data_IF_571941485821
#
_entry.id   IF_571941485821
#
_cell.length_a   1.000
_cell.length_b   1.000
_cell.length_c   1.000
_cell.angle_alpha   90.00
_cell.angle_beta   90.00
_cell.angle_gamma   90.00
#
_symmetry.space_group_name_H-M   'P 1'
#
loop_
_entity.id
_entity.type
_entity.pdbx_description
1 polymer ?
#
# COMPACT_ATOMS: atom_id res chain seq x y z
N UNK A 1 21.88 -11.25 4.23
CA UNK A 1 22.17 -9.51 3.65
C UNK A 1 23.47 -9.93 3.02
N UNK A 2 23.57 -8.67 2.39
CA UNK A 2 25.04 -8.21 1.56
C UNK A 2 25.36 -6.99 1.81
N UNK A 3 26.58 -7.24 1.47
CA UNK A 3 27.49 -5.48 1.61
C UNK A 3 28.50 -5.38 0.76
N UNK A 4 28.53 -4.60 -0.59
CA UNK A 4 28.90 -4.28 -1.51
C UNK A 4 29.26 -2.52 -1.69
N UNK A 5 30.09 -2.80 -2.72
CA UNK A 5 30.34 -1.30 -3.26
C UNK A 5 29.52 -1.44 -4.45
N UNK A 6 28.78 -0.30 -5.15
CA UNK A 6 28.23 0.19 -5.66
C UNK A 6 28.24 -0.14 -6.63
N UNK A 7 29.47 -0.01 -7.49
CA UNK A 7 30.48 0.16 -8.47
C UNK A 7 30.58 -1.49 -9.09
N UNK A 8 31.09 -2.50 -8.17
CA UNK A 8 31.32 -3.70 -7.94
C UNK A 8 30.25 -4.29 -7.98
N UNK A 9 29.12 -3.65 -7.53
CA UNK A 9 27.64 -5.07 -7.80
C UNK A 9 27.23 -4.50 -9.51
N UNK A 10 27.45 -3.20 -9.92
CA UNK A 10 27.14 -2.75 -11.21
C UNK A 10 27.75 -3.52 -12.24
N UNK A 11 29.12 -3.84 -12.03
CA UNK A 11 30.46 -4.64 -12.75
C UNK A 11 30.04 -5.93 -12.74
N UNK A 12 29.74 -6.64 -12.07
CA UNK A 12 29.38 -8.22 -11.70
C UNK A 12 27.80 -8.73 -12.25
N UNK A 13 27.29 -7.54 -12.42
CA UNK A 13 26.00 -7.48 -12.55
C UNK A 13 25.85 -7.20 -14.19
N UNK A 14 26.58 -6.53 -14.43
CA UNK A 14 26.84 -6.42 -16.75
C UNK A 14 27.18 -7.36 -16.63
N UNK A 15 28.40 -8.24 -16.06
CA UNK A 15 29.03 -9.62 -16.99
C UNK A 15 27.89 -11.00 -17.14
N UNK A 16 27.44 -11.10 -15.50
CA UNK A 16 26.68 -12.17 -15.48
C UNK A 16 25.48 -12.22 -16.53
N UNK A 17 24.56 -10.65 -16.28
CA UNK A 17 22.95 -10.67 -16.55
C UNK A 17 23.54 -8.69 -17.23
N UNK A 18 24.06 -8.79 -18.37
CA UNK A 18 24.79 -8.01 -19.69
C UNK A 18 23.11 -7.33 -19.93
N UNK A 19 21.88 -7.43 -20.34
CA UNK A 19 20.80 -7.31 -20.27
C UNK A 19 19.95 -6.40 -19.42
N UNK A 20 20.03 -7.49 -18.07
CA UNK A 20 19.08 -6.61 -17.03
C UNK A 20 20.12 -5.40 -16.22
N UNK A 21 21.72 -5.66 -16.38
CA UNK A 21 22.21 -4.61 -16.15
C UNK A 21 21.87 -2.94 -16.86
N UNK A 22 21.74 -3.51 -18.56
CA UNK A 22 21.07 -1.79 -19.46
C UNK A 22 19.94 -1.70 -19.01
N UNK A 23 18.79 -2.36 -18.92
CA UNK A 23 17.49 -2.23 -18.53
C UNK A 23 17.65 -1.25 -17.61
N UNK A 24 18.46 -1.75 -15.98
CA UNK A 24 18.46 -0.79 -15.29
C UNK A 24 18.83 0.79 -14.92
N UNK A 25 19.98 0.30 -15.90
CA UNK A 25 20.64 1.85 -16.30
C UNK A 25 19.59 2.53 -16.72
N UNK A 26 19.45 2.12 -17.47
CA UNK A 26 17.89 3.12 -18.94
C UNK A 26 16.99 3.32 -18.10
N UNK A 27 16.65 2.61 -17.02
CA UNK A 27 15.22 2.71 -16.16
C UNK A 27 15.65 3.73 -15.06
N UNK A 28 17.00 3.78 -14.90
CA UNK A 28 17.67 4.88 -13.96
C UNK A 28 18.32 6.10 -14.37
N UNK A 29 18.49 6.05 -15.70
CA UNK A 29 18.74 7.60 -16.34
C UNK A 29 17.62 7.98 -16.70
N UNK A 30 16.19 7.66 -16.97
CA UNK A 30 14.70 7.98 -17.14
C UNK A 30 14.12 8.35 -15.66
N UNK A 31 14.47 7.66 -15.12
CA UNK A 31 13.29 7.86 -13.95
C UNK A 31 13.20 9.08 -13.12
N UNK A 32 11.68 9.40 -12.55
CA UNK A 32 11.57 10.17 -12.27
C UNK A 32 11.84 10.61 -10.95
N UNK A 33 11.79 12.09 -10.21
CA UNK A 33 12.13 12.79 -8.88
C UNK A 33 11.19 13.50 -8.87
N UNK A 34 11.62 13.23 -7.41
CA UNK A 34 9.85 13.93 -6.55
C UNK A 34 10.17 14.36 -5.30
N UNK A 35 11.04 15.25 -5.26
CA UNK A 35 11.78 15.53 -3.62
C UNK A 35 12.82 15.02 -3.62
N UNK A 36 12.58 14.25 -2.37
CA UNK A 36 13.49 13.46 -2.03
C UNK A 36 13.55 11.82 -2.48
N UNK A 37 12.41 11.45 -3.16
CA UNK A 37 11.91 10.07 -3.71
C UNK A 37 12.28 10.45 -5.27
N UNK A 38 12.86 8.96 -5.83
CA UNK A 38 13.33 8.74 -7.17
C UNK A 38 12.50 7.16 -7.53
N UNK A 39 11.76 7.44 -8.33
CA UNK A 39 11.25 6.45 -8.85
C UNK A 39 11.94 6.13 -10.67
N UNK A 40 12.55 4.62 -10.43
CA UNK A 40 12.63 4.32 -12.08
C UNK A 40 12.21 3.98 -12.83
N UNK A 41 12.26 4.56 -13.87
CA UNK A 41 10.87 4.30 -14.94
C UNK A 41 10.58 3.45 -15.13
N UNK A 42 8.90 2.78 -15.76
CA UNK A 42 8.38 2.12 -15.24
C UNK A 42 8.53 1.24 -16.54
N UNK A 43 8.43 2.07 -17.48
CA UNK A 43 8.36 1.13 -18.78
C UNK A 43 9.87 0.09 -19.76
N UNK A 44 10.80 0.95 -18.91
CA UNK A 44 12.26 0.56 -19.03
C UNK A 44 12.46 -0.43 -17.75
N UNK A 45 11.79 -0.16 -16.58
CA UNK A 45 12.30 -1.26 -15.25
C UNK A 45 11.38 -2.45 -16.23
N UNK A 46 10.52 -2.44 -16.31
CA UNK A 46 9.25 -3.65 -16.98
C UNK A 46 10.06 -4.71 -17.85
N UNK A 47 10.93 -4.03 -18.45
CA UNK A 47 12.39 -5.22 -19.31
C UNK A 47 12.99 -5.56 -18.38
N UNK A 48 13.31 -5.47 -17.41
CA UNK A 48 14.22 -6.37 -16.49
C UNK A 48 13.64 -7.45 -15.91
N UNK A 49 14.45 -9.07 -15.76
CA UNK A 49 13.91 -9.89 -15.83
C UNK A 49 13.67 -10.51 -14.02
N UNK A 50 12.54 -10.62 -13.83
CA UNK A 50 12.32 -11.12 -12.19
C UNK A 50 13.25 -12.43 -11.85
N UNK A 51 14.77 -11.61 -11.23
CA UNK A 51 15.49 -13.04 -10.65
C UNK A 51 16.17 -12.63 -9.08
N UNK A 52 16.37 -13.11 -8.13
CA UNK A 52 17.15 -13.17 -7.20
C UNK A 52 18.61 -12.57 -7.61
N UNK A 53 19.13 -11.35 -6.61
CA UNK A 53 20.57 -11.35 -6.44
C UNK A 53 21.23 -12.49 -6.54
N UNK A 54 21.03 -13.78 -6.00
CA UNK A 54 21.67 -14.42 -5.36
C UNK A 54 21.88 -15.84 -6.93
N UNK A 55 20.88 -15.60 -7.67
CA UNK A 55 21.02 -16.38 -8.81
C UNK A 55 21.66 -15.41 -9.80
N UNK A 56 21.22 -13.85 -10.07
CA UNK A 56 21.92 -13.20 -10.87
C UNK A 56 23.22 -12.74 -10.75
N UNK A 57 24.10 -13.23 -9.60
CA UNK A 57 25.29 -12.22 -8.95
C UNK A 57 25.89 -13.15 -7.75
N UNK A 58 25.41 -13.49 -7.27
CA UNK A 58 26.49 -14.42 -6.03
C UNK A 58 26.70 -15.66 -6.20
N UNK A 59 25.95 -16.73 -7.01
CA UNK A 59 26.16 -18.25 -7.23
C UNK A 59 27.34 -17.98 -8.10
N UNK A 60 27.56 -17.06 -9.42
CA UNK A 60 28.43 -17.10 -10.17
C UNK A 60 29.60 -16.23 -9.78
N UNK A 61 29.70 -14.97 -9.00
CA UNK A 61 30.78 -14.38 -8.40
C UNK A 61 31.78 -15.16 -7.50
N UNK A 62 33.19 -15.04 -8.06
CA UNK A 62 33.93 -15.15 -7.68
C UNK A 62 34.97 -14.06 -6.91
N UNK A 63 34.01 -13.02 -6.43
CA UNK A 63 34.74 -12.12 -5.79
C UNK A 63 33.52 -11.67 -4.63
N UNK A 64 33.27 -12.93 -3.51
CA UNK A 64 32.81 -13.10 -2.52
C UNK A 64 33.56 -13.36 -1.62
N UNK A 65 33.33 -12.98 0.06
CA UNK A 65 33.77 -12.58 1.27
C UNK A 65 32.46 -13.31 1.97
N UNK A 66 33.01 -14.00 2.90
CA UNK A 66 31.94 -14.50 4.03
C UNK A 66 31.85 -14.11 5.53
N UNK A 67 31.51 -13.36 6.20
CA UNK A 67 31.58 -12.71 7.48
C UNK A 67 30.67 -14.05 8.25
N UNK A 68 31.32 -14.64 9.33
CA UNK A 68 29.90 -15.39 10.15
C UNK A 68 29.63 -14.09 10.77
N UNK A 69 28.30 -14.28 11.03
CA UNK A 69 27.37 -13.41 11.67
C UNK A 69 26.78 -14.30 13.25
N UNK A 70 27.31 -13.57 14.44
CA UNK A 70 27.31 -14.84 15.21
C UNK A 70 26.27 -13.93 16.07
N UNK A 71 25.02 -13.63 15.75
CA UNK A 71 23.69 -12.60 16.08
C UNK A 71 22.16 -13.82 16.18
N UNK A 72 21.16 -13.91 16.50
CA UNK A 72 20.24 -14.60 16.72
C UNK A 72 19.40 -13.36 15.49
N UNK A 73 19.35 -14.13 14.20
CA UNK A 73 18.93 -14.00 12.89
C UNK A 73 18.00 -14.95 12.53
N UNK A 74 16.68 -14.82 12.47
CA UNK A 74 15.59 -15.20 11.69
C UNK A 74 14.82 -14.36 10.33
N UNK A 75 15.19 -15.20 9.27
CA UNK A 75 13.85 -14.96 8.14
C UNK A 75 12.66 -14.57 8.43
N UNK A 76 12.16 -13.51 8.76
CA UNK A 76 11.04 -13.83 9.88
C UNK A 76 10.02 -14.00 8.40
N UNK A 77 9.90 -14.95 7.96
CA UNK A 77 8.90 -15.31 6.44
C UNK A 77 8.36 -15.98 6.21
N UNK A 78 7.27 -16.39 8.01
CA UNK A 78 5.97 -17.41 8.06
C UNK A 78 6.08 -16.10 9.44
N UNK A 79 4.40 -16.38 9.58
CA UNK A 79 4.10 -16.61 10.80
C UNK A 79 4.23 -17.75 11.94
N UNK A 80 4.47 -18.35 11.61
CA UNK A 80 5.44 -19.84 12.86
C UNK A 80 6.89 -18.99 13.37
N UNK A 81 7.63 -17.92 12.38
CA UNK A 81 8.69 -17.43 12.43
C UNK A 81 8.32 -16.36 13.86
N UNK A 82 7.26 -15.57 13.58
CA UNK A 82 7.13 -14.32 14.44
C UNK A 82 6.06 -14.80 15.58
N UNK A 83 5.84 -15.81 15.59
CA UNK A 83 4.84 -16.56 17.00
C UNK A 83 6.29 -17.18 18.02
N UNK A 84 7.51 -17.72 17.40
CA UNK A 84 9.00 -18.09 17.89
C UNK A 84 9.55 -17.01 18.67
N UNK A 85 9.58 -15.81 17.55
CA UNK A 85 10.58 -14.45 18.50
C UNK A 85 9.57 -13.68 19.16
N UNK A 86 8.32 -13.50 19.78
CA UNK A 86 7.61 -13.15 20.48
C UNK A 86 7.25 -13.77 21.57
N UNK A 87 6.99 -12.73 22.81
CA UNK A 87 7.10 -12.91 24.28
C UNK A 87 5.54 -13.39 24.45
N UNK A 88 5.57 -14.89 25.52
CA UNK A 88 4.28 -15.48 25.66
C UNK A 88 4.06 -15.27 26.87
N UNK A 89 3.04 -15.56 27.43
CA UNK A 89 2.49 -15.84 28.47
C UNK A 89 2.92 -17.30 28.99
N UNK A 90 1.86 -17.57 29.88
CA UNK A 90 2.31 -18.67 31.11
C UNK A 90 1.63 -20.00 30.10
N UNK A 91 1.15 -19.88 29.14
CA UNK A 91 0.25 -20.66 28.43
C UNK A 91 0.90 -20.60 27.05
N UNK A 92 2.12 -20.59 27.20
CA UNK A 92 2.83 -19.92 25.48
C UNK A 92 1.97 -19.22 24.55
N UNK A 93 0.79 -18.53 24.74
CA UNK A 93 0.02 -17.74 23.97
C UNK A 93 1.00 -16.33 24.02
N UNK A 94 1.55 -15.77 22.48
CA UNK A 94 1.80 -14.65 22.47
C UNK A 94 0.36 -13.84 21.78
N UNK A 95 0.06 -12.57 22.53
CA UNK A 95 -0.73 -11.56 21.85
C UNK A 95 -0.67 -9.78 22.01
N UNK A 96 -1.12 -9.83 20.84
CA UNK A 96 -0.75 -8.14 20.10
C UNK A 96 -2.26 -7.72 20.06
N UNK A 97 -2.23 -6.66 20.42
CA UNK A 97 -3.44 -5.44 20.40
C UNK A 97 -4.52 -5.96 22.07
N UNK A 98 -5.73 -6.36 21.51
CA UNK A 98 -6.89 -6.36 22.31
C UNK A 98 -7.83 -7.36 22.00
N UNK A 99 -7.44 -8.40 23.15
CA UNK A 99 -7.03 -10.11 23.07
C UNK A 99 -7.86 -10.40 24.53
N UNK A 100 -8.47 -11.29 24.21
CA UNK A 100 -9.20 -12.09 25.68
C UNK A 100 -8.84 -13.60 24.97
N UNK A 101 -8.52 -14.21 26.49
CA UNK A 101 -8.15 -15.38 26.52
C UNK A 101 -8.72 -15.94 27.22
N UNK A 102 -9.74 -17.53 27.04
CA UNK A 102 -10.18 -18.61 27.56
C UNK A 102 -9.84 -19.93 27.74
N UNK A 103 -8.94 -20.73 28.53
CA UNK A 103 -8.43 -21.89 27.92
C UNK A 103 -7.69 -22.39 27.11
N UNK A 104 -6.94 -21.24 26.31
CA UNK A 104 -6.46 -20.86 25.13
C UNK A 104 -5.03 -21.40 25.21
N UNK A 105 -3.90 -21.80 24.28
CA UNK A 105 -2.97 -22.11 24.50
C UNK A 105 -2.09 -21.93 23.36
N UNK A 106 -0.64 -21.99 23.91
CA UNK A 106 0.00 -21.72 22.45
C UNK A 106 -0.12 -21.17 21.52
N UNK A 107 -0.92 -20.38 21.40
CA UNK A 107 -1.57 -19.52 20.43
C UNK A 107 -0.38 -17.86 19.79
N UNK A 108 -0.93 -18.05 18.45
CA UNK A 108 -0.31 -16.49 18.11
C UNK A 108 -1.50 -15.71 17.62
N UNK A 109 -1.41 -14.41 18.24
CA UNK A 109 -2.79 -13.92 18.18
C UNK A 109 -2.21 -12.28 17.94
N UNK A 110 -2.75 -11.55 17.26
CA UNK A 110 -2.19 -10.09 16.73
C UNK A 110 -3.57 -9.83 16.13
N UNK A 111 -4.10 -8.41 16.92
CA UNK A 111 -5.69 -7.83 16.51
C UNK A 111 -5.90 -6.32 16.69
N UNK A 112 -5.39 -5.56 15.44
CA UNK A 112 -5.00 -4.29 15.37
C UNK A 112 -6.44 -3.23 15.43
N UNK A 113 -7.35 -4.14 15.11
CA UNK A 113 -8.63 -3.07 14.78
C UNK A 113 -9.87 -3.59 15.61
N UNK A 114 -10.24 -5.15 16.14
CA UNK A 114 -11.10 -5.62 17.06
C UNK A 114 -10.50 -5.88 18.18
N UNK A 115 -11.66 -6.75 19.01
CA UNK A 115 -11.53 -7.18 19.66
C UNK A 115 -11.02 -8.55 19.43
N UNK A 116 -10.19 -9.67 19.88
CA UNK A 116 -9.84 -10.75 19.72
C UNK A 116 -10.17 -11.34 20.84
N UNK A 117 -11.51 -12.85 20.87
CA UNK A 117 -11.64 -13.59 21.81
C UNK A 117 -10.91 -15.06 21.37
N UNK A 118 -10.63 -15.66 22.14
CA UNK A 118 -10.42 -17.25 22.12
C UNK A 118 -10.76 -17.90 23.25
N UNK A 119 -11.67 -18.76 22.69
CA UNK A 119 -12.09 -20.13 23.58
C UNK A 119 -11.81 -21.26 23.25
N UNK A 120 -10.86 -22.02 24.31
CA UNK A 120 -10.69 -23.72 23.94
C UNK A 120 -9.91 -23.78 22.39
N UNK A 121 -9.35 -22.80 22.50
CA UNK A 121 -8.12 -23.17 21.25
C UNK A 121 -6.91 -23.28 21.42
N UNK A 122 -5.56 -24.06 20.33
CA UNK A 122 -4.49 -24.01 20.97
C UNK A 122 -4.17 -24.00 19.67
N UNK A 123 -2.21 -24.16 19.55
CA UNK A 123 -1.67 -23.75 18.19
C UNK A 123 -2.15 -23.10 17.35
N UNK A 124 -3.18 -22.15 17.10
CA UNK A 124 -3.15 -21.21 16.19
C UNK A 124 -2.54 -20.05 16.14
N UNK A 125 -2.31 -19.34 14.74
CA UNK A 125 -1.99 -17.90 14.12
C UNK A 125 -3.24 -17.46 14.10
N UNK A 126 -3.67 -16.65 14.67
CA UNK A 126 -4.64 -15.47 14.39
C UNK A 126 -4.15 -14.18 13.88
N UNK A 127 -4.69 -13.43 13.17
CA UNK A 127 -3.72 -12.09 12.47
C UNK A 127 -5.52 -11.35 12.04
N UNK A 128 -5.51 -10.59 12.94
CA UNK A 128 -7.13 -9.93 12.28
C UNK A 128 -6.74 -8.22 11.92
N UNK A 129 -6.44 -8.17 10.83
CA UNK A 129 -6.08 -6.37 10.62
C UNK A 129 -6.64 -6.24 10.03
N UNK A 130 -6.71 -4.80 8.99
CA UNK A 130 -7.85 -3.88 8.84
C UNK A 130 -8.72 -4.34 7.48
N UNK A 131 -7.89 -5.16 6.31
CA UNK A 131 -8.25 -5.80 5.44
C UNK A 131 -9.06 -6.78 5.50
N UNK A 132 -8.09 -7.86 6.20
CA UNK A 132 -8.79 -9.43 6.41
C UNK A 132 -8.14 -10.23 7.93
N UNK A 133 -9.17 -11.30 8.40
CA UNK A 133 -9.02 -12.22 9.27
C UNK A 133 -8.28 -13.65 9.02
N UNK A 134 -6.63 -13.93 8.96
CA UNK A 134 -6.28 -15.03 9.05
C UNK A 134 -6.53 -15.79 10.39
N UNK A 135 -7.06 -17.32 9.80
CA UNK A 135 -6.50 -18.25 11.37
C UNK A 135 -6.13 -19.37 10.58
N UNK A 136 -5.06 -19.79 11.40
CA UNK A 136 -3.92 -20.75 10.38
C UNK A 136 -3.42 -21.90 11.63
N UNK A 137 -3.75 -22.69 12.20
CA UNK A 137 -2.78 -23.70 12.65
C UNK A 137 -1.55 -23.66 12.49
N UNK A 138 -0.66 -23.16 13.51
CA UNK A 138 0.93 -22.82 13.86
C UNK A 138 1.36 -23.95 12.46
N UNK A 139 1.65 -24.97 12.06
CA UNK A 139 2.37 -26.12 11.27
C UNK A 139 1.30 -25.66 10.02
N UNK A 140 0.79 -25.10 9.73
CA UNK A 140 0.39 -24.91 8.76
C UNK A 140 0.23 -23.30 7.98
N UNK A 141 1.03 -22.78 8.84
CA UNK A 141 1.44 -21.28 8.19
C UNK A 141 1.48 -21.03 7.10
N UNK A 142 2.83 -21.86 6.37
CA UNK A 142 3.48 -21.82 5.23
C UNK A 142 2.40 -21.93 3.91
N UNK A 143 1.02 -22.56 4.00
CA UNK A 143 0.22 -22.61 3.07
C UNK A 143 -0.72 -21.21 2.83
N UNK A 144 -0.51 -20.30 4.02
CA UNK A 144 -0.82 -18.97 2.96
C UNK A 144 -0.66 -18.57 2.37
N UNK A 145 0.19 -18.66 1.39
CA UNK A 145 1.15 -18.66 0.11
C UNK A 145 -0.36 -18.79 -0.97
N UNK A 146 -0.97 -20.51 -0.79
CA UNK A 146 -1.56 -20.82 -1.52
C UNK A 146 -3.04 -19.72 -1.64
N UNK A 147 -3.57 -19.22 0.26
CA UNK A 147 -4.72 -18.65 -0.28
C UNK A 147 -3.86 -16.94 -0.78
N UNK A 148 -3.41 -16.34 -1.22
CA UNK A 148 -2.79 -15.35 -1.94
C UNK A 148 -2.75 -15.38 -2.61
N UNK A 149 -2.08 -16.66 -3.51
CA UNK A 149 -2.15 -17.15 -4.80
C UNK A 149 -4.23 -17.08 -5.46
N UNK A 150 -5.06 -17.66 -4.82
CA UNK A 150 -6.28 -17.87 -4.91
C UNK A 150 -6.94 -16.31 -4.89
N UNK A 151 -6.31 -15.31 -4.15
CA UNK A 151 -7.22 -14.11 -3.63
C UNK A 151 -6.97 -13.35 -5.27
N UNK A 152 -5.32 -13.49 -5.35
CA UNK A 152 -5.19 -12.99 -6.59
C UNK A 152 -5.91 -13.16 -7.88
N UNK A 153 -6.06 -14.61 -8.54
CA UNK A 153 -6.69 -15.01 -9.37
C UNK A 153 -8.57 -14.36 -9.37
N UNK A 154 -9.16 -14.42 -8.01
CA UNK A 154 -10.42 -14.04 -7.89
C UNK A 154 -10.40 -12.31 -7.85
N UNK A 155 -9.04 -11.80 -7.86
CA UNK A 155 -8.79 -10.25 -8.46
C UNK A 155 -9.37 -9.67 -7.16
N UNK A 156 -9.28 -10.11 -5.93
CA UNK A 156 -9.84 -9.57 -4.41
C UNK A 156 -9.15 -8.41 -3.82
N UNK A 157 -9.31 -7.39 -3.65
CA UNK A 157 -8.10 -6.55 -3.10
C UNK A 157 -7.46 -6.77 -1.80
N UNK A 158 -7.98 -7.38 -1.00
CA UNK A 158 -7.06 -7.73 0.04
C UNK A 158 -5.81 -8.76 -0.47
N UNK A 159 -5.22 -9.39 -1.55
CA UNK A 159 -3.62 -9.59 -1.97
C UNK A 159 -2.90 -8.06 -2.40
N UNK A 160 -3.42 -7.11 -3.20
CA UNK A 160 -2.78 -6.20 -3.44
C UNK A 160 -3.32 -4.37 -2.63
N UNK A 161 -4.08 -4.45 -1.84
CA UNK A 161 -4.73 -2.76 -1.57
C UNK A 161 -4.61 -2.88 0.25
N UNK A 162 -3.10 -2.38 0.75
CA UNK A 162 -3.19 -1.78 2.05
C UNK A 162 -4.22 -1.01 2.27
N UNK A 163 -4.94 -0.72 3.17
CA UNK A 163 -6.59 -0.19 3.51
C UNK A 163 -5.68 1.21 3.33
N UNK A 164 -4.30 1.48 3.82
CA UNK A 164 -3.95 2.55 4.29
C UNK A 164 -3.02 3.08 3.24
N UNK A 165 -2.67 4.24 2.94
CA UNK A 165 -1.67 4.47 1.56
C UNK A 165 -0.94 5.37 2.10
N UNK A 166 0.69 5.86 1.97
CA UNK A 166 1.24 6.44 2.09
C UNK A 166 1.50 7.65 0.78
N UNK A 167 1.70 8.73 1.35
CA UNK A 167 1.54 9.85 0.09
C UNK A 167 3.19 10.60 0.85
N UNK A 168 3.60 11.84 0.05
CA UNK A 168 3.88 13.24 0.61
C UNK A 168 3.10 13.98 1.23
N UNK A 169 1.90 14.35 1.14
CA UNK A 169 1.22 15.03 1.96
C UNK A 169 0.51 14.68 3.01
N UNK A 170 0.92 12.60 3.38
CA UNK A 170 0.16 12.03 4.22
C UNK A 170 -0.28 10.78 4.12
N UNK A 171 -1.28 10.57 4.40
CA UNK A 171 -1.76 9.29 4.04
C UNK A 171 -3.31 9.30 3.72
N UNK A 172 -4.01 8.70 3.39
CA UNK A 172 -5.67 8.03 3.28
C UNK A 172 -5.83 6.59 3.55
N UNK A 173 -6.60 5.93 3.80
CA UNK A 173 -7.39 5.07 4.38
C UNK A 173 -8.72 4.76 3.50
N UNK A 174 -8.95 3.49 3.15
CA UNK A 174 -10.22 3.13 2.74
C UNK A 174 -11.07 2.54 4.23
N UNK A 175 -12.28 3.22 4.62
CA UNK A 175 -12.80 2.94 5.93
C UNK A 175 -13.88 1.42 5.36
N UNK A 176 -14.79 1.98 4.26
CA UNK A 176 -15.53 1.79 3.37
C UNK A 176 -16.44 1.31 1.83
N UNK A 177 -16.76 0.63 1.53
CA UNK A 177 -16.62 0.93 0.19
C UNK A 177 -18.06 -0.54 -0.25
N UNK A 178 -18.83 0.13 -1.30
CA UNK A 178 -19.86 -0.98 -2.11
C UNK A 178 -20.15 -0.05 -3.24
N UNK A 179 -21.41 -1.02 -3.78
CA UNK A 179 -21.80 -0.51 -5.12
C UNK A 179 -22.56 1.46 -4.67
N UNK A 180 -21.66 2.35 -5.40
CA UNK A 180 -22.18 3.36 -5.35
C UNK A 180 -21.48 4.63 -4.76
N UNK A 181 -20.55 3.83 -3.31
CA UNK A 181 -20.09 4.85 -2.72
C UNK A 181 -18.48 4.24 -2.25
N UNK A 182 -17.61 4.83 -1.97
CA UNK A 182 -16.74 4.94 -1.26
C UNK A 182 -16.24 5.59 -0.06
N UNK A 183 -15.67 5.30 1.11
CA UNK A 183 -15.48 6.16 2.37
C UNK A 183 -13.97 6.14 2.43
N UNK A 184 -13.39 7.44 2.66
CA UNK A 184 -11.86 7.59 2.92
C UNK A 184 -11.71 8.47 4.17
N UNK A 185 -10.79 7.74 4.79
CA UNK A 185 -10.44 8.83 6.68
C UNK A 185 -8.89 9.04 5.63
N UNK A 186 -9.20 10.57 5.39
CA UNK A 186 -7.67 11.40 5.04
C UNK A 186 -6.96 11.87 6.33
N UNK A 187 -5.74 11.48 6.06
CA UNK A 187 -4.82 12.53 6.87
C UNK A 187 -3.55 13.18 6.27
N UNK A 188 -3.42 14.86 6.73
CA UNK A 188 -2.80 15.59 5.59
C UNK A 188 -1.82 16.66 6.99
N UNK A 189 -0.63 16.06 6.44
CA UNK A 189 0.35 16.65 7.50
C UNK A 189 0.36 18.13 7.56
N UNK A 190 0.80 18.89 8.80
CA UNK A 190 0.99 20.16 8.80
C UNK A 190 1.51 20.81 7.11
N UNK A 191 0.86 21.96 7.08
CA UNK A 191 1.22 22.68 5.75
C UNK A 191 0.89 21.97 4.84
N UNK A 192 0.96 20.71 4.25
CA UNK A 192 0.71 20.25 3.12
C UNK A 192 -0.23 20.63 2.76
N UNK A 193 -0.72 20.48 0.94
CA UNK A 193 -1.80 19.98 0.78
C UNK A 193 -2.48 19.05 -0.70
N UNK A 194 -3.06 18.77 -0.87
CA UNK A 194 -3.34 18.04 -1.83
C UNK A 194 -3.17 18.40 -3.72
N UNK A 195 -3.25 17.65 -4.14
CA UNK A 195 -3.13 18.53 -5.91
C UNK A 195 -4.32 18.81 -6.10
N UNK A 196 -4.48 19.88 -6.70
CA UNK A 196 -6.08 21.01 -7.59
C UNK A 196 -5.84 19.74 -8.40
N UNK A 197 -7.63 19.04 -8.28
CA UNK A 197 -8.43 18.03 -9.11
C UNK A 197 -9.42 18.12 -9.44
N UNK A 198 -9.67 17.58 -10.24
CA UNK A 198 -11.92 17.46 -10.62
C UNK A 198 -11.98 15.85 -11.26
N UNK A 199 -13.00 15.57 -10.82
CA UNK A 199 -13.90 13.87 -11.28
C UNK A 199 -14.97 14.21 -11.61
N UNK A 200 -15.12 13.40 -12.90
CA UNK A 200 -16.31 13.54 -13.73
C UNK A 200 -17.26 12.79 -13.42
N UNK A 201 -17.00 11.51 -13.13
CA UNK A 201 -18.12 10.80 -12.77
C UNK A 201 -18.70 10.52 -11.14
N UNK A 202 -18.05 11.38 -10.70
CA UNK A 202 -18.69 11.22 -8.78
C UNK A 202 -18.68 12.98 -8.48
N UNK A 203 -19.45 12.82 -7.34
CA UNK A 203 -19.25 14.02 -7.02
C UNK A 203 -18.50 13.67 -5.16
N UNK A 204 -18.22 14.56 -3.95
CA UNK A 204 -17.62 14.33 -3.08
C UNK A 204 -18.38 15.09 -1.80
N UNK A 205 -18.19 14.29 -0.38
CA UNK A 205 -18.78 14.97 0.39
C UNK A 205 -17.31 14.79 1.96
N UNK A 206 -16.96 15.75 2.17
CA UNK A 206 -16.34 16.11 3.01
C UNK A 206 -16.28 16.83 4.23
N UNK A 207 -16.26 15.68 5.67
CA UNK A 207 -16.38 15.99 6.85
C UNK A 207 -14.98 16.10 7.88
N UNK A 208 -15.11 17.77 8.37
CA UNK A 208 -13.71 17.80 8.84
C UNK A 208 -13.99 16.73 10.67
N UNK A 209 -13.01 15.78 10.63
CA UNK A 209 -12.83 15.06 12.33
C UNK A 209 -12.28 15.37 12.72
N UNK A 210 -10.64 16.56 12.27
CA UNK A 210 -9.93 17.05 13.57
C UNK A 210 -8.70 18.35 12.83
N UNK A 211 -8.82 18.93 13.65
CA UNK A 211 -8.35 20.39 12.88
C UNK A 211 -8.54 21.65 11.70
N UNK A 212 -8.19 22.00 11.11
CA UNK A 212 -8.51 23.10 10.29
C UNK A 212 -8.53 22.88 9.04
N UNK A 213 -9.17 22.81 7.98
CA UNK A 213 -8.63 22.68 6.10
C UNK A 213 -9.18 23.73 5.62
N UNK A 214 -8.16 24.30 4.85
CA UNK A 214 -8.79 25.09 3.68
C UNK A 214 -8.71 24.63 2.28
N UNK A 215 -10.10 24.38 1.86
CA UNK A 215 -10.97 24.18 1.03
C UNK A 215 -10.97 24.89 -0.31
N UNK A 216 -10.27 24.62 -1.24
CA UNK A 216 -10.89 24.93 -2.87
C UNK A 216 -12.12 24.48 -3.64
N UNK A 217 -13.11 24.91 -3.67
CA UNK A 217 -14.48 24.22 -4.27
C UNK A 217 -14.72 25.36 -5.40
N UNK A 218 -14.40 24.67 -6.38
CA UNK A 218 -14.52 25.81 -7.77
C UNK A 218 -14.29 27.15 -7.78
N UNK A 219 -14.68 28.20 -7.14
CA UNK A 219 -14.10 29.32 -7.55
C UNK A 219 -13.97 30.04 -5.74
N UNK A 220 -14.19 29.07 -5.05
CA UNK A 220 -14.59 29.36 -3.38
C UNK A 220 -13.06 28.65 -2.75
N UNK A 221 -12.37 29.58 -2.07
CA UNK A 221 -11.86 29.36 -0.60
C UNK A 221 -12.60 28.96 0.36
N UNK A 222 -12.95 28.00 1.07
CA UNK A 222 -13.69 27.44 2.12
C UNK A 222 -12.66 27.59 3.71
N UNK A 223 -12.86 28.14 4.73
CA UNK A 223 -11.66 27.37 6.16
C UNK A 223 -13.03 26.84 6.97
N UNK A 224 -12.64 25.56 7.00
CA UNK A 224 -13.48 24.30 7.65
C UNK A 224 -12.96 24.28 8.99
N UNK A 225 -13.32 24.12 9.95
CA UNK A 225 -12.94 23.23 11.06
C UNK A 225 -14.12 22.00 11.49
N UNK A 226 -13.44 21.44 12.85
CA UNK A 226 -14.09 20.36 12.91
C UNK A 226 -15.83 20.40 12.86
N UNK A 227 -16.20 19.23 12.87
CA UNK A 227 -17.51 18.87 12.58
C UNK A 227 -18.38 19.98 11.25
N UNK A 228 -17.74 20.91 10.68
CA UNK A 228 -17.58 21.21 9.60
C UNK A 228 -17.71 20.35 8.15
N UNK A 229 -18.10 20.80 6.88
CA UNK A 229 -18.29 19.84 6.18
C UNK A 229 -18.68 20.60 4.67
N UNK A 230 -18.01 20.00 3.26
CA UNK A 230 -18.41 20.62 2.22
C UNK A 230 -18.40 19.54 0.95
N UNK A 231 -19.72 20.21 0.19
CA UNK A 231 -20.07 19.12 -0.97
C UNK A 231 -19.18 19.93 -2.03
N UNK A 232 -18.82 18.34 -2.66
CA UNK A 232 -17.88 18.68 -4.01
C UNK A 232 -18.95 18.05 -5.29
N UNK A 233 -19.42 19.29 -6.14
CA UNK A 233 -20.22 18.77 -7.23
C UNK A 233 -19.42 17.59 -7.89
N UNK A 234 -19.71 17.42 -8.73
CA UNK A 234 -19.04 16.62 -9.98
C UNK A 234 -18.81 17.56 -11.53
N UNK A 235 -17.73 17.65 -11.41
CA UNK A 235 -17.10 18.45 -12.31
C UNK A 235 -16.19 19.77 -11.54
N UNK A 236 -16.39 19.45 -10.40
CA UNK A 236 -15.92 20.49 -9.76
C UNK A 236 -14.35 20.70 -9.21
N UNK A 237 -13.30 21.42 -9.63
CA UNK A 237 -11.95 21.87 -9.21
C UNK A 237 -11.81 21.99 -7.94
N UNK A 238 -11.23 21.33 -7.15
CA UNK A 238 -11.59 20.77 -5.49
C UNK A 238 -9.83 20.56 -5.41
N UNK A 239 -9.72 21.65 -4.10
CA UNK A 239 -8.18 21.60 -3.78
C UNK A 239 -8.31 20.98 -1.90
N UNK A 240 -7.64 20.22 -1.28
CA UNK A 240 -7.75 20.32 0.25
C UNK A 240 -6.58 20.51 0.95
N UNK A 241 -6.27 21.51 1.50
CA UNK A 241 -5.03 21.78 2.34
C UNK A 241 -4.86 21.50 3.87
N UNK A 242 -3.91 21.88 4.43
CA UNK A 242 -3.76 21.64 6.28
C UNK A 242 -3.24 23.38 6.27
N UNK A 243 -3.72 24.38 6.58
CA UNK A 243 -2.99 25.30 6.87
C UNK A 243 -3.00 25.29 8.66
N UNK A 244 -2.91 24.15 9.26
CA UNK A 244 -2.52 24.39 11.03
C UNK A 244 -1.42 23.87 10.99
N UNK A 245 -0.83 23.56 12.26
CA UNK A 245 0.52 23.08 12.78
C UNK A 245 -0.07 22.16 13.55
N UNK A 246 -1.29 21.07 13.33
CA UNK A 246 -1.22 19.95 13.68
C UNK A 246 -1.81 18.76 12.68
N UNK A 247 -2.08 17.36 12.12
CA UNK A 247 -2.10 16.25 11.62
C UNK A 247 -3.99 17.20 11.13
N UNK A 248 -4.31 17.38 10.15
CA UNK A 248 -5.39 17.66 9.65
C UNK A 248 -6.00 15.94 9.10
N UNK A 249 -7.43 15.65 10.14
CA UNK A 249 -7.94 14.76 9.71
C UNK A 249 -9.48 14.52 8.99
N UNK A 250 -9.75 14.06 8.06
CA UNK A 250 -11.51 14.11 7.62
C UNK A 250 -11.97 12.70 6.58
N UNK A 251 -13.74 12.96 6.88
CA UNK A 251 -14.18 11.76 6.37
C UNK A 251 -14.19 12.16 4.86
N UNK A 252 -14.00 11.39 3.86
CA UNK A 252 -14.35 11.94 2.80
C UNK A 252 -15.20 10.76 2.23
N UNK A 253 -16.21 11.13 1.65
CA UNK A 253 -17.26 9.97 1.30
C UNK A 253 -17.91 10.23 -0.25
N UNK A 254 -17.31 9.42 -1.25
CA UNK A 254 -17.28 9.53 -3.06
C UNK A 254 -18.17 9.12 -3.48
N UNK A 255 -19.19 9.35 -4.05
CA UNK A 255 -20.88 9.13 -4.66
C UNK A 255 -20.71 9.20 -5.93
N UNK A 256 -21.34 8.36 -6.89
CA UNK A 256 -20.93 8.39 -8.78
C UNK A 256 -21.01 6.72 -8.91
N UNK A 257 -21.29 6.36 -9.79
CA UNK A 257 -21.23 4.88 -10.81
C UNK A 257 -20.05 4.22 -10.89
N UNK A 258 -18.68 5.28 -10.97
CA UNK A 258 -17.27 5.14 -11.21
C UNK A 258 -16.55 6.01 -9.96
N UNK A 259 -15.72 5.28 -9.34
CA UNK A 259 -15.11 5.49 -8.33
C UNK A 259 -13.65 5.03 -8.18
N UNK A 260 -12.63 4.96 -8.99
CA UNK A 260 -11.77 4.60 -9.28
C UNK A 260 -10.43 6.17 -9.48
N UNK A 261 -9.24 5.49 -8.86
CA UNK A 261 -8.50 6.77 -9.14
C UNK A 261 -7.79 7.54 -10.98
N UNK A 262 -8.29 6.47 -11.88
CA UNK A 262 -7.92 6.92 -13.09
C UNK A 262 -8.93 8.10 -13.55
N UNK A 263 -10.13 8.20 -13.23
CA UNK A 263 -10.62 9.15 -13.70
C UNK A 263 -10.36 11.00 -12.68
N UNK A 264 -9.40 10.84 -12.21
CA UNK A 264 -8.22 12.25 -11.25
C UNK A 264 -7.56 12.35 -12.53
N UNK A 265 -8.16 13.71 -12.97
CA UNK A 265 -7.35 14.94 -14.01
C UNK A 265 -6.74 16.15 -12.51
N UNK A 266 -5.60 16.21 -12.88
CA UNK A 266 -4.69 16.69 -11.96
C UNK A 266 -4.19 18.01 -12.61
N UNK A 267 -4.39 19.24 -11.96
CA UNK A 267 -3.55 20.32 -12.67
C UNK A 267 -3.09 21.40 -12.24
N UNK A 268 -3.04 21.32 -10.71
CA UNK A 268 -1.86 21.77 -10.18
C UNK A 268 -1.46 20.72 -9.29
N UNK A 269 -0.41 19.61 -9.18
CA UNK A 269 0.38 18.79 -8.42
C UNK A 269 1.81 19.79 -8.16
N UNK A 270 1.65 19.50 -6.83
CA UNK A 270 3.34 19.79 -6.10
C UNK A 270 4.20 18.50 -6.06
N UNK A 271 3.09 17.21 -6.28
CA UNK A 271 4.11 16.29 -6.29
C UNK A 271 4.59 15.50 -7.67
N UNK A 272 3.92 16.11 -9.21
CA UNK A 272 4.40 15.66 -10.18
C UNK A 272 4.00 14.67 -10.59
N UNK A 273 2.34 13.99 -10.35
CA UNK A 273 1.33 13.03 -10.93
C UNK A 273 0.87 13.67 -12.31
N UNK A 274 1.16 14.74 -12.36
CA UNK A 274 0.56 15.60 -13.67
C UNK A 274 0.28 14.83 -14.68
N UNK A 275 0.84 13.66 -14.92
CA UNK A 275 1.49 13.36 -16.29
C UNK A 275 0.80 11.81 -16.38
N UNK A 276 -0.09 10.93 -16.18
CA UNK A 276 -0.54 9.56 -15.95
C UNK A 276 -2.08 9.82 -16.33
N UNK A 277 -2.15 10.14 -17.65
CA UNK A 277 -3.32 9.95 -18.54
C UNK A 277 -3.51 8.12 -18.99
N UNK A 278 -3.93 7.28 -18.28
CA UNK A 278 -3.44 6.13 -19.43
C UNK A 278 -5.33 5.98 -20.10
N UNK A 279 -4.67 6.10 -21.39
CA UNK A 279 -5.89 6.47 -22.12
C UNK A 279 -6.95 4.85 -22.21
N UNK A 280 -8.29 5.14 -21.73
CA UNK A 280 -9.18 4.31 -22.28
C UNK A 280 -9.42 3.95 -23.44
N UNK A 281 -8.74 2.50 -23.47
CA UNK A 281 -9.02 1.48 -24.39
C UNK A 281 -10.30 1.07 -24.63
N UNK A 282 -11.18 2.14 -25.18
CA UNK A 282 -12.33 1.66 -26.34
C UNK A 282 -12.34 0.33 -27.09
N UNK A 283 -12.60 -0.79 -26.23
CA UNK A 283 -13.02 -2.34 -26.95
C UNK A 283 -14.13 -1.81 -27.86
N UNK A 284 -13.81 -0.83 -29.26
CA UNK A 284 -15.01 -1.03 -30.28
C UNK A 284 -14.40 -2.61 -31.00
N UNK A 285 -14.99 -3.36 -30.73
CA UNK A 285 -15.70 -4.82 -31.36
C UNK A 285 -16.10 -5.90 -30.64
N UNK A 286 -17.69 -5.84 -31.09
CA UNK A 286 -18.67 -6.71 -31.01
C UNK A 286 -19.73 -5.88 -32.06
N UNK A 287 -19.93 -6.43 -33.19
CA UNK A 287 -20.50 -6.17 -34.50
C UNK A 287 -20.20 -7.06 -35.45
N UNK A 288 -20.96 -8.36 -35.17
CA UNK A 288 -21.19 -9.54 -36.42
C UNK A 288 -21.33 -10.34 -34.92
N UNK A 289 -22.09 -11.60 -34.99
CA UNK A 289 -23.65 -10.98 -36.02
C UNK A 289 -24.16 -13.03 -35.62
N UNK A 290 -24.80 -13.41 -35.59
CA UNK A 290 -25.66 -14.90 -35.54
C UNK A 290 -27.12 -14.80 -36.02
N UNK A 291 -27.45 -14.67 -37.31
CA UNK A 291 -29.03 -15.50 -37.62
C UNK A 291 -30.20 -14.71 -36.89
#
# INVERSE_FOLDING_TARGET
MFLARADVLLSELRKFRPAMHQNVCDSYELKHVEGSFIAPDTAAFENCSSESIDYAIMEQSKRIKMLALNTAWSDVGTWKELAKISETDEDGNSCIGDVLLQNSQNNYIRSNKKLCATVGVKDLIIVNNDDALLIAHKDESENVKQIVTQLEALKRPEARTHQTVNRPWGSYCNIDQDFGFKVKHITVKPGAKLSLQKHFHRAEHWVIVKGSALVTNGEENILLSENQSTYIPIGTLHRLENPGKIPLELIEVQSGNYLEEDDIVRYDDDYGRSNQSIPLKVNKDQKKGVS
#
